data_IF_997121231650
#
_entry.id   IF_997121231650
#
_cell.length_a   1.000
_cell.length_b   1.000
_cell.length_c   1.000
_cell.angle_alpha   90.00
_cell.angle_beta   90.00
_cell.angle_gamma   90.00
#
_symmetry.space_group_name_H-M   'P 1'
#
loop_
_entity.id
_entity.type
_entity.pdbx_description
1 polymer ?
#
# COMPACT_ATOMS: atom_id res chain seq x y z
N UNK A 1 5.60 21.48 7.37
CA UNK A 1 5.08 19.60 7.72
C UNK A 1 6.54 18.58 7.12
N UNK A 2 6.63 17.95 7.78
CA UNK A 2 7.71 17.03 7.36
C UNK A 2 7.42 15.54 7.03
N UNK A 3 7.51 14.56 6.42
CA UNK A 3 6.95 13.16 5.99
C UNK A 3 6.52 12.14 7.11
N UNK A 4 7.09 11.88 8.25
CA UNK A 4 6.96 11.35 9.38
C UNK A 4 5.30 12.03 9.89
N UNK A 5 5.47 13.40 10.23
CA UNK A 5 4.38 14.24 10.46
C UNK A 5 2.87 14.05 9.30
N UNK A 6 3.25 14.08 8.54
CA UNK A 6 2.54 13.90 6.74
C UNK A 6 1.51 12.63 7.03
N UNK A 7 2.58 11.46 7.05
CA UNK A 7 2.16 10.06 7.39
C UNK A 7 1.48 9.74 8.66
N UNK A 8 1.54 10.11 9.76
CA UNK A 8 0.73 10.20 10.83
C UNK A 8 -0.62 10.84 10.94
N UNK A 9 -0.44 11.89 10.68
CA UNK A 9 -1.93 12.58 10.26
C UNK A 9 -2.69 11.63 9.09
N UNK A 10 -2.30 11.72 8.13
CA UNK A 10 -3.19 10.65 7.12
C UNK A 10 -3.24 9.61 7.27
N UNK A 11 -2.84 8.67 8.57
CA UNK A 11 -2.92 7.35 9.22
C UNK A 11 -4.18 7.60 10.02
N UNK A 12 -4.36 8.93 10.58
CA UNK A 12 -5.47 9.30 11.81
C UNK A 12 -6.62 9.93 10.55
N UNK A 13 -6.62 10.46 9.77
CA UNK A 13 -7.98 10.37 8.89
C UNK A 13 -8.02 9.35 8.27
N UNK A 14 -7.28 8.84 7.44
CA UNK A 14 -7.72 7.45 6.81
C UNK A 14 -8.95 6.64 7.83
N UNK A 15 -7.74 6.29 8.87
CA UNK A 15 -8.45 5.57 10.41
C UNK A 15 -9.81 6.60 10.31
N UNK A 16 -10.33 7.75 10.89
CA UNK A 16 -11.85 8.31 11.35
C UNK A 16 -12.42 7.44 10.00
N UNK A 17 -12.18 7.81 9.05
CA UNK A 17 -13.14 8.17 7.46
C UNK A 17 -13.17 6.30 6.89
N UNK A 18 -12.32 5.27 7.30
CA UNK A 18 -12.70 4.02 7.46
C UNK A 18 -13.38 3.44 8.53
N UNK A 19 -13.41 4.09 10.08
CA UNK A 19 -13.69 3.94 10.81
C UNK A 19 -13.46 2.13 11.22
N UNK A 20 -13.83 1.52 12.66
CA UNK A 20 -12.23 0.61 13.44
C UNK A 20 -12.99 -0.58 13.48
N UNK A 21 -14.12 -0.71 12.89
CA UNK A 21 -14.86 -1.82 13.11
C UNK A 21 -13.74 -2.76 12.34
N UNK A 22 -13.62 -2.85 11.52
CA UNK A 22 -12.91 -3.87 10.06
C UNK A 22 -11.50 -3.89 10.07
N UNK A 23 -11.45 -2.55 9.71
CA UNK A 23 -9.97 -2.40 9.24
C UNK A 23 -9.40 -1.19 10.45
N UNK A 24 -7.66 -1.64 10.38
CA UNK A 24 -7.12 -1.07 11.01
C UNK A 24 -5.80 -0.25 10.12
N UNK A 25 -5.45 0.94 10.88
CA UNK A 25 -4.58 1.46 9.98
C UNK A 25 -3.43 2.15 11.01
N UNK A 26 -1.78 1.40 10.89
CA UNK A 26 -0.92 1.80 11.43
C UNK A 26 0.20 2.28 10.72
N UNK A 27 0.83 3.31 11.21
CA UNK A 27 2.57 3.27 10.86
C UNK A 27 3.59 2.40 11.17
N UNK A 28 4.52 2.53 10.19
CA UNK A 28 5.75 1.96 10.55
C UNK A 28 5.75 0.71 11.04
N UNK A 29 4.75 -0.64 10.19
CA UNK A 29 5.03 -1.65 10.89
C UNK A 29 5.70 -2.15 9.40
N UNK A 30 6.41 -3.39 10.35
CA UNK A 30 6.72 -4.21 9.25
C UNK A 30 6.47 -5.28 8.93
N UNK A 31 6.33 -5.72 7.27
CA UNK A 31 5.84 -6.30 6.50
C UNK A 31 6.88 -7.48 5.85
N UNK A 32 6.69 -8.57 5.64
CA UNK A 32 7.75 -9.64 4.59
C UNK A 32 7.92 -9.50 3.62
N UNK A 33 8.84 -9.25 2.55
CA UNK A 33 9.01 -9.53 1.44
C UNK A 33 9.94 -10.63 0.92
N UNK A 34 10.52 -11.70 1.67
CA UNK A 34 11.10 -13.13 1.55
C UNK A 34 11.03 -13.75 2.39
N UNK A 35 10.91 -14.84 2.08
CA UNK A 35 10.70 -16.06 3.16
C UNK A 35 11.87 -16.92 2.32
N UNK A 36 12.82 -17.59 3.32
CA UNK A 36 13.60 -18.40 2.62
C UNK A 36 13.47 -19.57 3.89
N UNK A 37 14.08 -21.12 3.27
CA UNK A 37 14.23 -22.61 4.03
C UNK A 37 15.68 -22.77 4.29
N UNK A 38 15.79 -22.77 6.08
CA UNK A 38 17.07 -22.76 6.52
C UNK A 38 17.62 -23.94 6.50
N UNK A 39 18.90 -24.46 7.00
CA UNK A 39 19.80 -25.77 6.79
C UNK A 39 18.99 -26.59 7.43
N UNK A 40 17.76 -26.63 8.27
CA UNK A 40 17.32 -27.04 9.12
C UNK A 40 15.80 -27.49 8.51
N UNK A 41 15.52 -27.26 6.97
CA UNK A 41 14.76 -27.10 6.44
C UNK A 41 13.38 -26.46 7.03
N UNK A 42 12.96 -25.58 7.54
CA UNK A 42 12.53 -24.52 8.21
C UNK A 42 12.33 -23.20 7.68
N UNK A 43 10.80 -22.83 7.53
CA UNK A 43 10.82 -21.71 6.95
C UNK A 43 11.30 -20.21 7.96
N UNK A 44 12.22 -19.34 7.21
CA UNK A 44 11.80 -18.08 8.08
C UNK A 44 11.58 -16.70 7.18
N UNK A 45 11.25 -16.19 8.21
CA UNK A 45 10.73 -16.10 9.30
C UNK A 45 9.43 -17.01 9.54
N UNK A 46 9.21 -18.21 10.88
CA UNK A 46 8.67 -18.89 10.93
C UNK A 46 6.91 -18.47 11.00
N UNK A 47 7.23 -16.84 11.62
CA UNK A 47 5.76 -16.25 12.13
C UNK A 47 5.68 -14.67 10.58
N UNK A 48 4.40 -14.52 10.22
CA UNK A 48 4.38 -13.50 9.60
C UNK A 48 3.87 -12.60 10.46
N UNK A 49 3.08 -12.19 11.80
CA UNK A 49 2.27 -11.62 12.28
C UNK A 49 3.44 -10.17 13.02
N UNK A 50 4.88 -10.90 13.53
CA UNK A 50 5.38 -9.34 13.66
C UNK A 50 6.87 -9.61 13.20
N UNK A 51 7.00 -9.92 12.16
CA UNK A 51 8.86 -10.06 11.65
C UNK A 51 9.38 -9.01 11.88
N UNK A 52 10.71 -9.02 12.09
CA UNK A 52 12.19 -8.02 12.43
C UNK A 52 12.71 -7.78 11.41
N UNK A 53 12.59 -6.09 11.26
CA UNK A 53 12.85 -5.00 10.02
C UNK A 53 14.53 -6.14 9.62
N UNK A 54 14.62 -6.03 8.63
CA UNK A 54 16.29 -6.18 8.32
C UNK A 54 15.87 -7.34 7.24
N UNK A 55 16.51 -8.85 7.24
CA UNK A 55 16.87 -9.78 6.47
C UNK A 55 15.41 -10.22 6.04
N UNK A 56 14.30 -10.02 6.37
CA UNK A 56 12.89 -10.95 5.55
C UNK A 56 12.08 -9.72 5.63
N UNK A 57 11.65 -8.47 6.11
CA UNK A 57 11.00 -7.60 6.38
C UNK A 57 11.51 -6.18 6.26
N UNK A 58 10.32 -5.44 4.76
CA UNK A 58 10.46 -4.20 5.32
C UNK A 58 9.44 -3.55 5.65
N UNK A 59 10.29 -2.23 6.19
CA UNK A 59 9.21 -1.23 7.34
C UNK A 59 8.24 -0.37 6.45
N UNK A 60 6.87 -0.35 6.40
CA UNK A 60 5.89 0.64 5.71
C UNK A 60 5.93 2.09 6.47
N UNK A 61 5.29 2.99 5.39
CA UNK A 61 4.85 3.90 6.26
C UNK A 61 3.65 3.88 6.92
N UNK A 62 2.52 3.68 5.90
CA UNK A 62 1.11 2.79 6.50
C UNK A 62 0.57 1.16 5.86
N UNK A 63 0.10 1.24 6.57
CA UNK A 63 -0.37 -0.41 6.35
C UNK A 63 -1.78 -0.54 7.23
N UNK A 64 -2.78 -0.61 6.24
CA UNK A 64 -4.24 -1.08 6.40
C UNK A 64 -4.68 -2.50 6.09
N UNK A 65 -4.78 -3.14 7.46
CA UNK A 65 -4.82 -4.45 7.83
C UNK A 65 -6.65 -4.74 8.08
N UNK A 66 -6.83 -5.62 7.74
CA UNK A 66 -8.03 -6.76 8.13
C UNK A 66 -8.09 -7.20 9.55
N UNK A 67 -8.60 -6.43 10.43
CA UNK A 67 -8.22 -6.96 11.83
C UNK A 67 -8.60 -8.05 12.55
N UNK A 68 -9.55 -8.71 11.52
CA UNK A 68 -10.30 -10.16 12.56
C UNK A 68 -9.43 -11.02 12.05
N UNK A 69 -8.44 -11.15 10.55
CA UNK A 69 -7.36 -12.24 10.13
C UNK A 69 -6.16 -11.27 10.65
N UNK A 70 -5.50 -10.09 10.96
CA UNK A 70 -4.68 -9.23 10.71
C UNK A 70 -3.63 -9.69 9.58
N UNK A 71 -4.52 -9.56 8.68
CA UNK A 71 -4.16 -9.66 6.87
C UNK A 71 -3.61 -8.13 6.57
N UNK A 72 -2.67 -8.19 6.26
CA UNK A 72 -2.23 -6.85 5.34
C UNK A 72 -3.00 -6.63 3.98
N UNK A 73 -3.99 -5.54 3.85
CA UNK A 73 -4.89 -4.92 2.38
C UNK A 73 -3.70 -4.22 1.71
N UNK A 74 -3.73 -2.85 2.10
CA UNK A 74 -2.83 -2.19 1.55
C UNK A 74 -2.03 -1.01 2.34
N UNK A 75 -0.28 -1.04 1.24
CA UNK A 75 0.48 -0.18 1.91
C UNK A 75 0.32 1.03 1.09
N UNK A 76 0.69 2.06 1.61
CA UNK A 76 0.63 3.65 1.48
C UNK A 76 2.40 4.16 1.75
N UNK A 77 2.62 4.33 0.67
CA UNK A 77 4.35 4.61 0.69
C UNK A 77 3.81 6.17 0.57
N UNK A 78 4.76 7.14 1.50
CA UNK A 78 4.22 8.38 1.42
C UNK A 78 5.83 9.42 1.27
N UNK A 79 5.53 10.38 0.16
CA UNK A 79 6.34 11.72 0.05
C UNK A 79 5.84 13.10 0.72
N UNK A 80 6.69 14.12 1.38
CA UNK A 80 6.11 15.35 0.90
C UNK A 80 7.03 16.52 0.45
N UNK A 81 6.24 17.10 -0.34
CA UNK A 81 7.02 17.87 -0.87
C UNK A 81 7.33 17.82 -2.15
N UNK A 82 8.08 16.61 -2.61
CA UNK A 82 8.78 16.26 -4.05
C UNK A 82 8.92 14.78 -3.43
N UNK A 83 8.82 13.81 -4.79
CA UNK A 83 9.92 12.55 -4.46
C UNK A 83 10.82 12.33 -5.94
N UNK A 84 11.76 11.55 -5.79
CA UNK A 84 12.84 11.16 -6.59
C UNK A 84 12.35 9.76 -7.53
N UNK A 85 13.33 9.38 -9.03
CA UNK A 85 13.14 8.46 -9.60
C UNK A 85 13.85 7.35 -8.70
N UNK A 86 14.93 7.38 -7.69
CA UNK A 86 15.05 6.98 -7.09
C UNK A 86 14.17 6.29 -6.13
N UNK A 87 13.38 7.13 -5.53
CA UNK A 87 11.80 7.33 -4.63
C UNK A 87 11.02 5.92 -5.09
N UNK A 88 10.32 5.99 -6.72
CA UNK A 88 10.25 5.46 -7.50
C UNK A 88 10.41 3.95 -7.49
N UNK A 89 11.92 3.50 -7.73
CA UNK A 89 12.36 2.24 -8.41
C UNK A 89 12.30 1.98 -6.93
N UNK A 90 12.92 1.96 -5.39
CA UNK A 90 12.86 1.28 -4.71
C UNK A 90 11.43 1.08 -4.17
N UNK A 91 10.58 1.46 -3.98
CA UNK A 91 9.53 1.49 -3.63
C UNK A 91 8.76 0.52 -4.51
N UNK A 92 8.67 0.75 -5.74
CA UNK A 92 8.07 -0.59 -6.78
C UNK A 92 8.67 -1.81 -6.16
N UNK A 93 10.19 -1.71 -6.08
CA UNK A 93 10.69 -2.97 -5.53
C UNK A 93 10.03 -3.67 -4.83
N UNK A 94 9.99 -2.33 -3.55
CA UNK A 94 9.69 -3.09 -2.51
C UNK A 94 8.02 -3.92 -2.46
N UNK A 95 7.00 -2.78 -3.48
CA UNK A 95 5.61 -3.80 -4.25
C UNK A 95 5.67 -4.98 -4.24
N UNK A 96 6.50 -5.01 -5.71
CA UNK A 96 6.62 -6.19 -5.92
C UNK A 96 7.27 -7.15 -4.95
N UNK A 97 8.18 -7.48 -4.34
CA UNK A 97 8.41 -8.19 -3.27
C UNK A 97 7.61 -8.54 -2.07
N UNK A 98 6.58 -7.52 -1.70
CA UNK A 98 5.90 -7.67 -0.89
C UNK A 98 4.22 -8.34 -1.22
N UNK A 99 4.29 -8.24 -2.65
CA UNK A 99 3.02 -9.15 -3.75
C UNK A 99 3.46 -10.60 -3.96
N UNK A 100 4.80 -10.64 -4.07
CA UNK A 100 5.45 -11.91 -3.85
C UNK A 100 5.11 -12.97 -3.00
N UNK A 101 4.60 -12.46 -1.60
CA UNK A 101 4.52 -13.08 -0.27
C UNK A 101 3.29 -12.85 -0.48
N UNK A 102 2.17 -11.55 -0.64
CA UNK A 102 0.69 -11.17 -0.41
C UNK A 102 0.45 -10.51 -1.80
N UNK A 103 0.09 -12.06 -2.62
CA UNK A 103 -0.62 -11.11 -4.25
C UNK A 103 -1.50 -10.75 -4.43
N UNK A 104 -2.71 -10.68 -3.16
CA UNK A 104 -3.62 -10.08 -2.92
C UNK A 104 -3.39 -8.04 -2.51
N UNK A 105 -2.05 -8.31 -2.01
CA UNK A 105 -1.50 -6.70 -1.63
C UNK A 105 -2.00 -5.67 -2.28
N UNK A 106 -2.47 -4.33 -1.82
CA UNK A 106 -2.01 -3.48 -2.99
C UNK A 106 -1.40 -2.50 -2.36
N UNK A 107 -1.05 -1.72 -3.34
CA UNK A 107 0.55 -0.58 -3.08
C UNK A 107 0.18 0.46 -3.64
N UNK A 108 0.50 1.82 -2.69
CA UNK A 108 0.03 2.80 -3.30
C UNK A 108 1.16 4.27 -2.79
N UNK A 109 1.37 5.39 -2.98
CA UNK A 109 1.97 6.68 -3.56
C UNK A 109 1.65 7.59 -3.04
N UNK A 110 1.20 8.11 -1.97
CA UNK A 110 0.24 9.48 -1.37
C UNK A 110 1.62 10.64 -1.46
N UNK A 111 1.65 11.81 -2.31
CA UNK A 111 2.68 12.76 -2.00
C UNK A 111 1.69 14.25 -1.65
N UNK A 112 2.08 14.31 -0.44
CA UNK A 112 1.98 15.76 0.31
C UNK A 112 2.26 16.70 -0.41
N UNK A 113 1.65 17.92 0.00
CA UNK A 113 2.29 19.48 -0.60
C UNK A 113 2.90 19.56 -1.84
N UNK A 114 2.43 18.61 -3.14
CA UNK A 114 2.04 19.11 -4.41
C UNK A 114 0.52 18.87 -4.92
N UNK A 115 0.69 19.17 -5.82
CA UNK A 115 -0.81 18.85 -6.47
C UNK A 115 -0.95 18.16 -8.11
N UNK A 116 0.25 17.33 -8.25
CA UNK A 116 0.64 16.61 -9.88
C UNK A 116 1.53 15.83 -9.20
N UNK A 117 1.08 14.64 -9.68
CA UNK A 117 2.06 13.51 -9.77
C UNK A 117 3.14 13.45 -11.17
N UNK A 118 4.23 13.52 -11.02
CA UNK A 118 5.09 13.44 -12.30
C UNK A 118 5.24 12.72 -13.23
N UNK A 119 5.70 12.80 -14.36
CA UNK A 119 6.01 12.13 -15.57
C UNK A 119 7.11 10.56 -14.80
N UNK A 120 7.84 11.44 -13.98
CA UNK A 120 8.86 10.01 -13.37
C UNK A 120 7.89 9.08 -12.83
N UNK A 121 6.68 9.13 -12.30
CA UNK A 121 6.39 8.42 -11.96
C UNK A 121 5.74 6.47 -12.57
N UNK A 122 5.48 7.30 -13.77
CA UNK A 122 4.63 6.76 -14.85
C UNK A 122 6.09 5.76 -15.31
N UNK A 123 6.78 6.63 -15.62
CA UNK A 123 8.12 6.26 -16.70
C UNK A 123 8.52 5.00 -15.90
N UNK A 124 8.73 4.80 -14.18
CA UNK A 124 9.29 4.35 -13.61
C UNK A 124 8.68 3.12 -12.36
N UNK A 125 7.21 3.37 -12.08
CA UNK A 125 6.26 2.77 -11.76
C UNK A 125 6.15 1.33 -12.26
N UNK A 126 6.51 -0.11 -11.74
CA UNK A 126 6.58 -0.95 -11.58
C UNK A 126 5.74 -1.85 -10.82
N UNK A 127 5.63 -1.40 -9.68
CA UNK A 127 4.75 -2.02 -8.49
C UNK A 127 3.63 -1.20 -7.64
N UNK A 128 3.66 -0.64 -8.08
CA UNK A 128 2.29 0.47 -7.56
C UNK A 128 1.26 -0.06 -8.46
N UNK A 129 -0.49 0.33 -7.71
CA UNK A 129 -1.34 -0.22 -7.52
C UNK A 129 -2.23 1.42 -8.31
N UNK A 130 -1.59 2.60 -7.49
CA UNK A 130 -1.89 4.02 -7.18
C UNK A 130 -0.80 5.19 -6.81
N UNK A 131 -1.27 5.60 -6.84
CA UNK A 131 -0.94 7.33 -6.38
C UNK A 131 -1.74 8.31 -6.67
N UNK A 132 -1.09 9.49 -5.58
CA UNK A 132 -2.08 10.28 -5.11
C UNK A 132 -1.38 11.56 -5.30
N UNK A 133 -1.52 13.00 -5.46
CA UNK A 133 -0.85 13.93 -5.34
C UNK A 133 -1.86 14.47 -4.28
N UNK A 134 -1.78 15.28 -2.63
CA UNK A 134 -2.36 15.63 -1.63
C UNK A 134 -1.91 17.05 -1.58
N UNK A 135 -1.97 17.80 -2.33
CA UNK A 135 -1.58 19.77 -2.45
C UNK A 135 -1.89 20.15 -0.49
N UNK A 136 -3.08 19.73 -0.09
CA UNK A 136 -3.74 19.66 0.97
C UNK A 136 -4.32 18.54 2.24
N UNK A 137 -4.50 18.46 3.23
CA UNK A 137 -5.17 17.15 3.52
C UNK A 137 -6.72 17.99 3.81
N UNK A 138 -6.90 18.62 3.52
CA UNK A 138 -8.65 18.98 3.29
C UNK A 138 -9.67 17.99 2.90
N UNK A 139 -11.06 18.25 3.31
CA UNK A 139 -12.29 17.12 2.86
C UNK A 139 -12.64 16.71 1.41
N UNK A 140 -11.57 17.08 0.47
CA UNK A 140 -12.28 16.81 -0.82
C UNK A 140 -11.39 15.86 -1.52
N UNK A 141 -9.87 16.52 -0.58
CA UNK A 141 -8.82 15.64 -1.17
C UNK A 141 -8.82 14.40 -0.40
N UNK A 142 -9.02 14.07 1.23
CA UNK A 142 -9.33 13.31 1.87
C UNK A 142 -10.39 12.30 1.02
N UNK A 143 -11.85 12.70 0.86
CA UNK A 143 -12.44 11.87 0.22
C UNK A 143 -12.47 10.98 -0.87
N UNK A 144 -11.14 11.55 -1.92
CA UNK A 144 -11.06 11.02 -3.12
C UNK A 144 -9.88 9.67 -2.58
N UNK A 145 -8.89 10.33 -1.70
CA UNK A 145 -8.14 9.63 -1.50
C UNK A 145 -8.53 8.07 -0.61
N UNK A 146 -9.81 8.42 0.33
CA UNK A 146 -10.61 7.54 1.00
C UNK A 146 -11.20 6.52 -0.35
N UNK A 147 -11.60 7.09 -1.34
CA UNK A 147 -12.45 6.66 -2.49
C UNK A 147 -11.50 5.54 -3.49
N UNK A 148 -10.29 5.92 -3.36
CA UNK A 148 -9.28 5.17 -4.09
C UNK A 148 -8.85 3.91 -3.14
N UNK A 149 -8.76 4.35 -1.83
CA UNK A 149 -8.01 3.03 -0.64
C UNK A 149 -9.61 2.29 -0.60
N UNK A 150 -10.70 2.51 -0.45
CA UNK A 150 -11.72 1.73 -0.27
C UNK A 150 -11.64 0.62 -1.67
N UNK A 151 -11.86 1.31 -2.60
CA UNK A 151 -11.38 0.41 -3.87
C UNK A 151 -10.68 -0.47 -4.17
N UNK A 152 -9.35 -0.19 -3.63
CA UNK A 152 -7.70 -1.12 -3.10
C UNK A 152 -8.20 -2.31 -2.62
N UNK A 153 -9.19 -1.37 -1.21
CA UNK A 153 -9.27 -2.93 -0.17
C UNK A 153 -10.36 -3.79 -0.78
N UNK A 154 -11.48 -3.36 -1.51
CA UNK A 154 -12.50 -4.38 -1.96
C UNK A 154 -11.41 -5.48 -3.02
N UNK A 155 -10.68 -4.53 -3.85
CA UNK A 155 -9.76 -5.45 -4.89
C UNK A 155 -8.97 -6.47 -3.82
N UNK A 156 -8.46 -6.07 -3.27
CA UNK A 156 -7.56 -6.98 -1.97
C UNK A 156 -8.25 -8.09 -2.12
N UNK A 157 -9.60 -8.07 -1.09
CA UNK A 157 -10.34 -8.90 -0.29
C UNK A 157 -10.90 -9.82 -1.67
N UNK A 158 -11.54 -9.18 -2.78
CA UNK A 158 -11.37 -10.21 -3.95
C UNK A 158 -10.85 -11.35 -4.54
N UNK A 159 -9.49 -10.37 -4.27
CA UNK A 159 -8.10 -11.79 -4.93
C UNK A 159 -8.35 -12.68 -3.48
N UNK A 160 -8.14 -12.04 -2.38
CA UNK A 160 -8.13 -13.37 -1.32
C UNK A 160 -9.24 -14.22 -0.95
N UNK A 161 -10.56 -13.66 -1.52
CA UNK A 161 -11.87 -14.92 -1.89
C UNK A 161 -11.13 -15.70 -2.79
N UNK A 162 -10.66 -15.41 -3.91
CA UNK A 162 -10.11 -16.38 -4.89
C UNK A 162 -9.22 -17.02 -4.30
N UNK A 163 -8.33 -16.82 -3.66
CA UNK A 163 -7.45 -17.48 -3.19
C UNK A 163 -7.40 -18.26 -1.95
N UNK A 164 -8.81 -18.50 -0.98
CA UNK A 164 -9.31 -19.19 0.06
C UNK A 164 -10.23 -19.85 -0.48
N UNK A 165 -11.18 -19.76 -1.75
CA UNK A 165 -12.24 -20.50 -1.83
C UNK A 165 -11.98 -21.17 -3.59
N UNK A 166 -12.46 -22.52 -3.48
CA UNK A 166 -12.67 -23.02 -5.43
C UNK A 166 -13.31 -22.33 -6.36
N UNK A 167 -12.82 -20.96 -6.40
CA UNK A 167 -13.63 -20.47 -7.18
C UNK A 167 -13.53 -20.45 -8.76
N UNK A 168 -14.59 -20.91 -9.54
CA UNK A 168 -14.36 -20.97 -10.77
C UNK A 168 -14.29 -18.77 -12.10
N UNK A 169 -13.18 -18.37 -11.77
CA UNK A 169 -13.52 -17.06 -12.42
C UNK A 169 -13.27 -17.33 -14.39
N UNK A 170 -14.10 -16.55 -14.67
CA UNK A 170 -13.98 -16.66 -15.98
C UNK A 170 -13.17 -15.29 -16.40
N UNK A 171 -13.04 -14.32 -15.91
CA UNK A 171 -12.52 -13.28 -16.75
C UNK A 171 -11.60 -12.65 -15.18
N UNK A 172 -10.48 -11.40 -15.58
CA UNK A 172 -9.90 -11.02 -15.37
C UNK A 172 -9.52 -9.80 -15.88
N UNK A 173 -9.38 -8.33 -15.18
CA UNK A 173 -9.70 -6.82 -15.99
C UNK A 173 -8.73 -5.92 -15.17
N UNK A 174 -7.60 -5.41 -15.42
CA UNK A 174 -7.38 -4.19 -14.34
C UNK A 174 -7.27 -3.34 -15.45
N UNK A 175 -8.27 -2.00 -15.00
CA UNK A 175 -8.61 -0.98 -15.61
C UNK A 175 -7.47 0.41 -14.80
N UNK A 176 -6.82 1.15 -15.81
CA UNK A 176 -6.53 2.02 -15.64
C UNK A 176 -7.20 3.56 -15.51
N UNK A 177 -7.41 4.37 -14.63
CA UNK A 177 -7.89 5.82 -13.99
C UNK A 177 -6.66 6.74 -14.27
N UNK A 178 -6.94 7.77 -15.07
CA UNK A 178 -6.21 8.74 -14.34
C UNK A 178 -6.94 10.16 -14.91
N UNK A 179 -6.93 10.71 -13.78
CA UNK A 179 -7.07 12.34 -13.23
C UNK A 179 -6.10 12.97 -13.96
N UNK A 180 -6.90 14.26 -15.07
CA UNK A 180 -5.50 14.65 -15.68
C UNK A 180 -6.29 16.30 -15.32
N UNK A 181 -5.18 17.11 -14.54
CA UNK A 181 -5.54 18.51 -14.37
C UNK A 181 -5.53 19.11 -15.42
N UNK A 182 -6.42 20.10 -15.71
CA UNK A 182 -6.10 20.93 -16.92
C UNK A 182 -5.34 21.97 -16.59
N UNK A 183 -4.13 22.40 -17.16
CA UNK A 183 -3.27 23.70 -17.02
C UNK A 183 -3.71 24.70 -17.01
#
# INVERSE_FOLDING_TARGET
>A
MNEPKFAERLKNKIQERLGSSRYEVKTGKNLIYKIIVNPRGQFEPEEAKAPKRGAFAFQTDLLITMKSQQLPLVVIETKYNAFSTHDILTYSTKAQKHKEIYPYLRYGLVVGGIDIIQNRFFTHNSGFDFALALKRIDDRSLAKLIKIIKEQIKSAEMILDILTEKNRTRSFNTRIMIEKIKA
#
